data_IF_643174946397
#
_entry.id   IF_643174946397
#
_cell.length_a   1.000
_cell.length_b   1.000
_cell.length_c   1.000
_cell.angle_alpha   90.00
_cell.angle_beta   90.00
_cell.angle_gamma   90.00
#
_symmetry.space_group_name_H-M   'P 1'
#
loop_
_entity.id
_entity.type
_entity.pdbx_description
1 polymer ?
#
# COMPACT_ATOMS: atom_id res chain seq x y z
N UNK A 1 -10.33 13.01 5.67
CA UNK A 1 -8.98 12.13 4.92
C UNK A 1 -9.08 10.66 5.64
N UNK A 2 -9.10 10.32 5.14
CA UNK A 2 -9.70 8.64 5.36
C UNK A 2 -8.96 7.51 5.64
N UNK A 3 -7.95 7.19 6.65
CA UNK A 3 -6.43 6.44 6.65
C UNK A 3 -7.35 4.75 5.74
N UNK A 4 -6.49 4.40 4.85
CA UNK A 4 -7.17 3.05 4.02
C UNK A 4 -5.93 1.93 4.23
N UNK A 5 -5.96 0.82 4.25
CA UNK A 5 -4.86 -0.19 4.13
C UNK A 5 -4.56 0.01 2.99
N UNK A 6 -2.95 -0.01 3.29
CA UNK A 6 -2.25 0.21 1.55
C UNK A 6 -2.42 -1.20 0.93
N UNK A 7 -2.72 -1.87 1.09
CA UNK A 7 -2.96 -3.41 0.13
C UNK A 7 -4.35 -3.37 -0.99
N UNK A 8 -5.33 -2.29 -0.21
CA UNK A 8 -6.60 -2.14 -0.62
C UNK A 8 -6.95 -1.02 -1.54
N UNK A 9 -5.59 0.24 -0.88
CA UNK A 9 -5.21 1.63 -2.23
C UNK A 9 -4.25 0.70 -3.07
N UNK A 10 -3.67 0.05 -2.89
CA UNK A 10 -3.37 -0.41 -4.18
C UNK A 10 -4.00 -1.32 -5.13
N UNK A 11 -4.69 -2.08 -4.66
CA UNK A 11 -6.02 -3.15 -5.35
C UNK A 11 -6.91 -1.90 -6.25
N UNK A 12 -7.36 -0.79 -5.08
CA UNK A 12 -7.76 0.39 -6.01
C UNK A 12 -7.01 1.06 -7.15
N UNK A 13 -6.00 1.32 -6.84
CA UNK A 13 -5.00 1.91 -8.24
C UNK A 13 -4.86 0.57 -9.38
N UNK A 14 -5.55 -0.37 -8.99
CA UNK A 14 -5.66 -1.67 -10.15
C UNK A 14 -2.98 -2.38 -10.40
N UNK A 15 -2.90 -2.12 -9.40
CA UNK A 15 -1.59 -2.22 -8.96
C UNK A 15 -1.27 -3.96 -8.91
N UNK A 16 -2.32 -4.64 -8.33
CA UNK A 16 -2.32 -6.15 -8.13
C UNK A 16 -3.88 -6.26 -7.13
N UNK A 17 -4.48 -7.27 -6.80
CA UNK A 17 -5.36 -7.89 -6.23
C UNK A 17 -5.02 -7.53 -4.56
N UNK A 18 -6.24 -7.11 -3.62
CA UNK A 18 -5.79 -7.32 -2.38
C UNK A 18 -4.52 -8.27 -1.72
N UNK A 19 -4.51 -9.31 -1.89
CA UNK A 19 -3.53 -10.54 -1.47
C UNK A 19 -2.30 -10.33 -2.03
N UNK A 20 -2.51 -10.08 -3.64
CA UNK A 20 -1.04 -9.84 -4.23
C UNK A 20 -0.40 -8.55 -3.75
N UNK A 21 -1.01 -7.50 -3.34
CA UNK A 21 -0.62 -6.72 -2.69
C UNK A 21 0.12 -6.91 -1.46
N UNK A 22 -0.32 -7.49 -0.31
CA UNK A 22 0.02 -7.96 0.76
C UNK A 22 1.43 -8.87 0.86
N UNK A 23 1.55 -9.52 -0.70
CA UNK A 23 2.99 -9.99 -0.84
C UNK A 23 3.71 -9.35 -1.54
N UNK A 24 3.22 -8.14 -2.93
CA UNK A 24 4.15 -7.20 -2.83
C UNK A 24 5.07 -6.07 -1.54
N UNK A 25 3.92 -5.93 -0.66
CA UNK A 25 3.77 -5.20 0.58
C UNK A 25 5.42 -6.17 1.61
N UNK A 26 4.94 -7.73 1.79
CA UNK A 26 5.93 -8.21 2.25
C UNK A 26 6.91 -8.21 1.38
N UNK A 27 7.43 -8.55 0.50
CA UNK A 27 8.40 -8.20 -0.43
C UNK A 27 9.31 -7.04 -0.62
N UNK A 28 9.14 -6.14 0.41
CA UNK A 28 9.72 -4.82 0.40
C UNK A 28 9.35 -4.11 -0.84
N UNK A 29 8.53 -4.44 -2.11
CA UNK A 29 8.87 -4.08 -3.38
C UNK A 29 7.61 -2.16 -3.78
N UNK A 30 7.34 -1.97 -2.42
CA UNK A 30 6.22 -0.84 -2.40
C UNK A 30 6.71 0.24 -1.42
N UNK A 31 6.83 1.60 -1.70
CA UNK A 31 7.25 2.72 -1.17
C UNK A 31 6.22 3.82 -0.84
N UNK A 32 6.42 4.33 0.36
CA UNK A 32 5.03 5.01 0.55
C UNK A 32 5.74 6.23 1.25
N UNK A 33 5.83 7.18 0.30
CA UNK A 33 6.57 8.70 1.21
C UNK A 33 8.03 8.43 0.52
N UNK A 34 8.96 7.48 -0.11
CA UNK A 34 9.71 7.21 -0.22
C UNK A 34 10.20 5.99 0.76
N UNK A 35 9.70 5.70 1.80
CA UNK A 35 10.06 4.73 2.43
C UNK A 35 9.29 3.55 2.31
N UNK A 36 10.69 2.78 2.42
CA UNK A 36 9.98 1.03 2.44
C UNK A 36 8.73 0.35 2.67
N UNK A 37 7.90 -0.14 2.98
CA UNK A 37 7.09 -0.30 3.48
C UNK A 37 6.84 -2.13 3.42
N UNK A 38 7.44 -2.93 4.50
CA UNK A 38 6.89 -4.57 4.55
C UNK A 38 6.09 -4.49 5.56
N UNK A 39 5.17 -3.66 6.25
CA UNK A 39 4.64 -4.17 7.55
C UNK A 39 2.92 -4.49 6.53
N UNK A 40 2.72 -5.67 6.55
CA UNK A 40 0.87 -5.59 6.43
C UNK A 40 -0.02 -4.86 7.21
N UNK A 41 -0.84 -4.52 6.75
CA UNK A 41 -2.03 -3.24 7.16
C UNK A 41 -1.71 -2.27 7.57
N UNK A 42 -0.45 -1.88 7.04
CA UNK A 42 0.02 -0.05 7.38
C UNK A 42 -1.31 0.08 6.49
N UNK A 43 -1.86 1.75 7.12
CA UNK A 43 -2.53 2.18 6.50
C UNK A 43 -1.75 3.92 6.60
N UNK A 44 -2.67 3.93 5.00
CA UNK A 44 -2.19 5.38 4.05
C UNK A 44 -3.57 6.30 3.95
N UNK A 45 -2.56 7.65 3.75
CA UNK A 45 -3.69 8.68 3.27
C UNK A 45 -3.75 8.89 1.74
N UNK A 46 -4.25 7.54 0.93
CA UNK A 46 -4.85 7.80 -0.71
C UNK A 46 -4.81 8.78 -1.32
N UNK A 47 -4.96 9.84 -0.44
CA UNK A 47 -4.93 11.67 -1.03
C UNK A 47 -3.94 12.13 -0.81
N UNK A 48 -3.00 12.09 0.16
CA UNK A 48 -1.98 12.99 0.88
C UNK A 48 0.05 11.88 0.61
N UNK A 49 -0.75 10.41 0.78
CA UNK A 49 0.53 9.45 0.33
C UNK A 49 0.79 9.95 -1.07
N UNK A 50 2.23 9.26 -1.11
CA UNK A 50 2.98 9.62 -2.37
C UNK A 50 3.05 7.56 -2.43
N UNK A 51 2.41 6.63 -3.31
CA UNK A 51 2.67 4.95 -3.27
C UNK A 51 2.91 4.91 -5.07
#
# INVERSE_FOLDING_TARGET
>A
MTLERLQKVLAHRGVASRRAAEEIIAAGRVRVNGVVVTELGTKVDPDNDLI
#
